data_IF_411168157428
#
_entry.id   IF_411168157428
#
_cell.length_a   1.000
_cell.length_b   1.000
_cell.length_c   1.000
_cell.angle_alpha   90.00
_cell.angle_beta   90.00
_cell.angle_gamma   90.00
#
_symmetry.space_group_name_H-M   'P 1'
#
loop_
_entity.id
_entity.type
_entity.pdbx_description
1 polymer ?
#
# COMPACT_ATOMS: atom_id res chain seq x y z
N UNK A 1 12.77 14.39 13.45
CA UNK A 1 13.96 14.05 14.02
C UNK A 1 14.49 15.76 13.34
N UNK A 2 15.89 16.40 13.76
CA UNK A 2 16.73 17.02 13.94
C UNK A 2 17.53 16.88 12.41
N UNK A 3 17.96 17.70 11.19
CA UNK A 3 19.11 17.57 10.43
C UNK A 3 20.61 17.50 11.52
N UNK A 4 21.00 16.45 11.45
CA UNK A 4 22.57 16.50 12.21
C UNK A 4 23.22 17.15 11.37
N UNK A 5 23.78 16.57 10.25
CA UNK A 5 24.64 16.78 9.25
C UNK A 5 24.15 16.52 7.53
N UNK A 6 24.85 17.35 6.69
CA UNK A 6 24.62 17.36 4.93
C UNK A 6 25.69 16.31 4.63
N UNK A 7 25.13 15.21 4.45
CA UNK A 7 26.06 14.55 3.55
C UNK A 7 26.47 14.61 2.30
N UNK A 8 25.47 14.49 1.77
CA UNK A 8 25.96 15.34 0.19
C UNK A 8 24.91 16.17 -0.33
N UNK A 9 25.38 16.91 -1.24
CA UNK A 9 24.44 17.72 -2.03
C UNK A 9 24.89 17.15 -3.46
N UNK A 10 23.15 17.29 -3.95
CA UNK A 10 22.87 17.06 -5.60
C UNK A 10 22.23 17.84 -6.46
N UNK A 11 22.59 18.26 -7.78
CA UNK A 11 21.99 19.31 -8.34
C UNK A 11 21.73 18.15 -9.53
N UNK A 12 19.63 18.36 -9.60
CA UNK A 12 19.36 17.60 -10.68
C UNK A 12 18.40 18.02 -11.39
N UNK A 13 18.30 17.85 -12.44
CA UNK A 13 17.29 18.05 -13.87
C UNK A 13 16.04 17.53 -13.70
N UNK A 14 15.08 18.01 -13.35
CA UNK A 14 13.88 17.10 -13.17
C UNK A 14 13.25 17.28 -14.49
N UNK A 15 13.85 17.55 -15.83
CA UNK A 15 13.26 18.02 -17.63
C UNK A 15 12.41 18.89 -17.48
N UNK A 16 12.61 20.14 -16.38
CA UNK A 16 11.44 21.33 -16.44
C UNK A 16 12.54 22.23 -15.59
N UNK A 17 12.82 21.66 -14.88
CA UNK A 17 13.80 22.69 -13.69
C UNK A 17 14.82 21.77 -13.24
N UNK A 18 15.55 22.67 -12.30
CA UNK A 18 17.06 22.20 -11.50
C UNK A 18 16.12 22.24 -9.80
N UNK A 19 16.28 20.98 -9.25
CA UNK A 19 16.45 21.13 -8.26
C UNK A 19 17.59 20.73 -7.49
N UNK A 20 17.82 21.03 -6.19
CA UNK A 20 18.61 20.87 -5.01
C UNK A 20 18.34 20.06 -3.96
N UNK A 21 18.80 18.87 -4.23
CA UNK A 21 19.07 17.45 -3.17
C UNK A 21 19.41 17.36 -2.04
N UNK A 22 19.26 18.39 -0.87
CA UNK A 22 20.33 17.49 0.29
C UNK A 22 20.11 16.12 1.00
N UNK A 23 20.99 15.37 1.12
CA UNK A 23 20.86 14.22 1.74
C UNK A 23 21.71 14.32 2.91
N UNK A 24 20.85 14.46 4.10
CA UNK A 24 21.11 14.65 5.22
C UNK A 24 21.01 13.25 6.30
N UNK A 25 22.23 13.42 7.62
CA UNK A 25 21.43 12.34 8.78
C UNK A 25 20.57 13.40 9.54
N UNK A 26 19.20 12.04 9.97
CA UNK A 26 18.65 12.83 10.61
C UNK A 26 18.59 11.85 11.90
N UNK A 27 18.39 12.67 13.31
CA UNK A 27 18.60 12.25 14.29
C UNK A 27 17.07 11.19 14.36
N UNK A 28 17.08 9.99 15.10
CA UNK A 28 15.81 9.81 14.98
C UNK A 28 15.91 9.04 16.72
N UNK A 29 14.75 10.10 17.28
CA UNK A 29 14.42 9.92 18.81
C UNK A 29 13.51 8.41 19.14
N UNK A 30 14.28 7.47 19.52
CA UNK A 30 13.53 6.50 19.83
C UNK A 30 12.62 6.70 20.58
N UNK A 31 11.37 6.32 20.29
CA UNK A 31 10.05 6.29 21.07
C UNK A 31 10.41 5.30 21.88
N UNK A 32 9.59 5.64 23.03
CA UNK A 32 9.77 5.15 23.77
C UNK A 32 8.24 4.21 23.80
N UNK A 33 8.32 2.83 22.85
CA UNK A 33 7.71 1.74 22.67
C UNK A 33 7.66 0.95 23.47
N UNK A 34 6.44 0.72 24.40
CA UNK A 34 6.50 -0.42 25.64
C UNK A 34 5.57 -0.85 24.84
N UNK A 35 4.92 -0.87 23.42
CA UNK A 35 3.63 -2.22 22.82
C UNK A 35 3.85 -2.95 22.30
N UNK A 36 3.90 -4.46 22.44
CA UNK A 36 3.71 -5.71 21.49
C UNK A 36 2.43 -5.43 20.51
N UNK A 37 2.64 -4.22 19.79
CA UNK A 37 1.37 -3.77 18.83
C UNK A 37 2.37 -4.46 17.15
N UNK A 38 1.59 -4.93 16.64
CA UNK A 38 1.43 -5.40 15.67
C UNK A 38 0.74 -4.68 14.41
N UNK A 39 1.16 -4.73 13.16
CA UNK A 39 0.57 -4.00 12.09
C UNK A 39 0.31 -5.30 10.36
N UNK A 40 -0.67 -5.49 10.14
CA UNK A 40 0.02 -6.31 8.76
C UNK A 40 -0.91 -5.65 7.28
N UNK A 41 -0.02 -5.48 6.07
CA UNK A 41 -0.15 -4.38 5.19
C UNK A 41 -0.11 -5.78 3.84
N UNK A 42 -1.47 -5.79 3.52
CA UNK A 42 -1.71 -6.38 1.97
C UNK A 42 -1.51 -5.13 0.99
N UNK A 43 -0.79 -5.64 -0.18
CA UNK A 43 -0.37 -4.77 -1.17
C UNK A 43 -1.15 -5.08 -2.51
N UNK A 44 -1.90 -4.47 -3.13
CA UNK A 44 -3.01 -4.83 -3.76
C UNK A 44 -3.09 -3.95 -5.10
N UNK A 45 -3.54 -4.40 -6.34
CA UNK A 45 -3.90 -3.35 -7.45
C UNK A 45 -5.62 -2.62 -7.37
N UNK A 46 -6.07 -3.41 -6.64
CA UNK A 46 -7.69 -2.96 -6.42
C UNK A 46 -7.65 -1.70 -5.27
N UNK A 47 -7.10 -2.36 -4.10
CA UNK A 47 -7.22 -1.35 -2.84
C UNK A 47 -5.50 -1.44 -3.16
N UNK A 48 -4.80 -0.07 -2.97
CA UNK A 48 -3.13 -0.16 -3.44
C UNK A 48 -2.75 -0.41 -1.83
N UNK A 49 -3.37 -0.45 -0.73
CA UNK A 49 -3.21 -0.96 0.48
C UNK A 49 -4.14 -1.44 1.63
N UNK A 50 -4.12 -2.38 1.75
CA UNK A 50 -5.43 -3.15 3.05
C UNK A 50 -4.12 -3.28 4.51
N UNK A 51 -4.66 -2.42 5.61
CA UNK A 51 -4.35 -2.48 6.95
C UNK A 51 -4.92 -3.19 7.77
N UNK A 52 -4.55 -4.06 8.64
CA UNK A 52 -4.84 -4.45 9.70
C UNK A 52 -3.98 -4.22 10.84
N UNK A 53 -4.94 -3.27 11.82
CA UNK A 53 -4.33 -2.88 13.06
C UNK A 53 -5.13 -2.94 14.57
N UNK A 54 -4.34 -4.50 15.45
CA UNK A 54 -5.36 -4.35 16.66
C UNK A 54 -6.66 -4.56 15.79
N UNK A 55 -7.53 -4.04 16.56
CA UNK A 55 -9.05 -4.29 16.28
C UNK A 55 -9.60 -3.24 15.09
N UNK A 56 -8.80 -2.52 14.35
CA UNK A 56 -9.13 -1.48 13.44
C UNK A 56 -8.71 -1.88 12.07
N UNK A 57 -9.51 -1.72 11.26
CA UNK A 57 -9.10 -1.67 9.49
C UNK A 57 -9.03 -0.84 8.87
N UNK A 58 -8.45 -0.80 8.13
CA UNK A 58 -8.29 0.56 7.15
C UNK A 58 -7.99 -0.09 5.41
N UNK A 59 -9.16 0.35 4.47
CA UNK A 59 -8.49 0.30 2.98
C UNK A 59 -8.12 1.81 2.42
N UNK A 60 -7.09 1.54 1.58
CA UNK A 60 -6.60 1.89 0.63
C UNK A 60 -6.82 1.71 -0.68
N UNK A 61 -8.11 2.37 -1.78
CA UNK A 61 -8.35 2.73 -2.68
C UNK A 61 -7.67 3.07 -3.63
N UNK A 62 -7.21 2.01 -4.79
CA UNK A 62 -6.10 2.88 -5.95
C UNK A 62 -7.00 3.56 -7.22
N UNK A 63 -7.88 4.11 -6.67
CA UNK A 63 -8.86 4.65 -7.86
C UNK A 63 -8.15 5.68 -8.87
N UNK A 64 -7.12 7.16 -7.10
CA UNK A 64 -6.71 7.81 -7.91
C UNK A 64 -5.38 7.19 -9.41
N UNK A 65 -5.28 5.93 -8.90
CA UNK A 65 -3.99 5.94 -9.62
C UNK A 65 -4.43 5.70 -11.29
N UNK A 66 -5.76 4.58 -10.84
CA UNK A 66 -6.63 4.03 -12.21
C UNK A 66 -7.06 5.54 -13.16
N UNK A 67 -7.51 6.30 -12.57
CA UNK A 67 -7.83 7.53 -13.23
C UNK A 67 -6.73 7.93 -13.71
N UNK A 68 -5.80 8.18 -13.12
CA UNK A 68 -4.34 8.87 -14.09
C UNK A 68 -3.73 8.31 -14.91
N UNK A 69 -3.69 7.10 -14.62
CA UNK A 69 -3.46 6.37 -15.56
C UNK A 69 -4.16 5.96 -17.25
N UNK A 70 -5.94 6.14 -16.98
CA UNK A 70 -6.52 5.96 -17.91
C UNK A 70 -6.44 7.69 -18.46
N UNK A 71 -6.32 8.67 -18.08
CA UNK A 71 -6.11 9.93 -18.38
C UNK A 71 -4.89 9.86 -19.15
N UNK A 72 -3.75 10.04 -18.49
CA UNK A 72 -2.67 9.81 -19.44
C UNK A 72 -2.19 9.00 -20.53
N UNK A 73 -2.93 7.65 -20.36
CA UNK A 73 -2.89 7.16 -21.52
C UNK A 73 -3.49 7.67 -22.63
N UNK A 74 -4.59 8.82 -22.63
CA UNK A 74 -5.18 9.01 -23.70
C UNK A 74 -4.49 10.19 -24.11
N UNK A 75 -3.83 11.26 -23.29
CA UNK A 75 -3.23 12.02 -23.81
C UNK A 75 -1.59 11.63 -24.44
N UNK A 76 -1.23 10.23 -24.42
CA UNK A 76 -0.01 9.58 -24.99
C UNK A 76 -0.76 9.63 -26.55
N UNK A 77 -1.60 8.97 -26.38
CA UNK A 77 -2.34 8.04 -28.23
C UNK A 77 -2.73 9.54 -28.64
N UNK A 78 -3.21 10.53 -28.55
CA UNK A 78 -3.64 11.75 -29.20
C UNK A 78 -2.98 12.15 -29.87
N UNK A 79 -1.29 11.96 -29.30
CA UNK A 79 -0.12 13.00 -29.60
C UNK A 79 0.51 12.19 -30.24
N UNK A 80 0.90 10.85 -30.64
CA UNK A 80 1.64 10.06 -30.91
C UNK A 80 1.69 10.41 -32.61
N UNK A 81 2.15 11.02 -32.61
CA UNK A 81 3.08 11.23 -34.85
C UNK A 81 3.65 10.37 -35.55
N UNK A 82 3.62 10.28 -36.68
CA UNK A 82 4.25 9.63 -37.97
C UNK A 82 5.50 9.46 -36.97
N UNK A 83 6.41 10.26 -36.94
CA UNK A 83 7.48 11.18 -36.10
C UNK A 83 7.73 10.45 -35.12
N UNK A 84 7.11 9.32 -33.99
CA UNK A 84 7.41 9.61 -32.55
C UNK A 84 6.62 10.25 -31.84
N UNK A 85 7.37 9.85 -30.01
CA UNK A 85 6.57 10.45 -29.58
C UNK A 85 6.67 12.28 -29.46
N UNK A 86 5.30 12.80 -29.56
CA UNK A 86 5.63 14.16 -29.45
C UNK A 86 5.93 14.68 -28.45
N UNK A 87 6.46 16.39 -28.26
CA UNK A 87 6.64 17.02 -26.38
C UNK A 87 5.29 16.80 -25.59
N UNK A 88 4.42 17.26 -25.99
CA UNK A 88 3.19 16.60 -25.36
C UNK A 88 3.13 15.06 -24.91
N UNK A 89 3.17 14.17 -25.66
CA UNK A 89 3.28 12.56 -24.85
C UNK A 89 4.46 12.81 -24.08
N UNK A 90 5.60 13.18 -24.06
CA UNK A 90 6.67 13.02 -22.90
C UNK A 90 6.26 13.71 -22.01
N UNK A 91 5.39 15.08 -22.09
CA UNK A 91 4.94 15.66 -20.81
C UNK A 91 4.00 14.99 -20.04
N UNK A 92 3.04 14.04 -20.94
CA UNK A 92 1.58 13.53 -20.02
C UNK A 92 2.75 12.24 -19.10
N UNK A 93 3.72 11.61 -19.89
CA UNK A 93 4.37 10.70 -19.28
C UNK A 93 5.33 10.87 -17.80
N UNK A 94 6.02 12.10 -17.98
CA UNK A 94 6.32 12.83 -16.79
C UNK A 94 5.35 13.29 -15.55
N UNK A 95 4.27 13.68 -16.14
CA UNK A 95 3.11 14.29 -15.20
C UNK A 95 2.62 12.97 -14.70
N UNK A 96 2.07 11.72 -15.25
CA UNK A 96 1.80 10.68 -14.54
C UNK A 96 2.74 10.45 -13.68
N UNK A 97 4.15 10.09 -13.78
CA UNK A 97 5.21 9.80 -12.87
C UNK A 97 5.13 10.30 -12.06
N UNK A 98 5.08 11.99 -12.07
CA UNK A 98 5.09 12.73 -11.01
C UNK A 98 3.80 12.59 -10.09
N UNK A 99 2.36 12.11 -10.55
CA UNK A 99 1.33 12.02 -9.75
C UNK A 99 1.73 10.66 -9.53
N UNK A 100 1.77 9.54 -9.91
CA UNK A 100 2.18 8.21 -9.06
C UNK A 100 3.29 7.94 -8.02
N UNK A 101 4.42 9.05 -7.94
CA UNK A 101 5.32 9.02 -6.68
C UNK A 101 4.55 9.77 -6.13
N UNK A 102 3.92 10.92 -5.97
CA UNK A 102 3.46 11.87 -4.96
C UNK A 102 2.58 10.82 -3.87
N UNK A 103 1.46 10.11 -5.18
CA UNK A 103 0.46 9.53 -4.47
C UNK A 103 1.14 8.29 -3.25
N UNK A 104 2.58 7.66 -3.80
CA UNK A 104 2.77 6.35 -2.68
C UNK A 104 3.44 7.30 -1.82
N UNK A 105 4.02 8.14 -1.84
CA UNK A 105 5.08 9.25 -0.75
C UNK A 105 3.57 9.11 0.33
N UNK A 106 2.20 9.86 -0.24
CA UNK A 106 1.54 10.53 0.34
C UNK A 106 0.84 8.65 1.37
N UNK A 107 0.55 7.66 0.54
CA UNK A 107 0.07 6.71 1.02
C UNK A 107 0.78 5.77 2.40
N UNK A 108 2.02 5.89 1.52
CA UNK A 108 3.10 5.11 2.77
C UNK A 108 3.11 5.94 3.93
N UNK A 109 3.34 7.22 3.84
CA UNK A 109 3.20 8.23 5.07
C UNK A 109 2.15 7.94 5.71
N UNK A 110 1.04 8.20 5.12
CA UNK A 110 -0.25 8.14 6.14
C UNK A 110 -0.35 6.46 6.89
N UNK A 111 -0.10 5.37 6.06
CA UNK A 111 0.08 4.24 6.73
C UNK A 111 0.82 3.99 7.60
N UNK A 112 2.24 4.46 8.10
CA UNK A 112 2.64 4.51 8.52
C UNK A 112 2.39 5.24 10.01
N UNK A 113 1.95 7.14 9.68
CA UNK A 113 1.76 7.70 10.74
C UNK A 113 0.03 6.75 11.19
N UNK A 114 -0.27 6.26 10.64
CA UNK A 114 -1.79 5.63 11.12
C UNK A 114 -1.45 4.30 12.38
N UNK A 115 0.15 3.61 11.64
CA UNK A 115 0.36 2.67 12.63
C UNK A 115 1.03 3.11 14.32
N UNK A 116 2.14 4.33 13.81
CA UNK A 116 2.61 4.82 14.97
C UNK A 116 1.73 5.53 15.95
N UNK A 117 0.45 6.44 16.06
CA UNK A 117 -0.72 6.64 16.39
C UNK A 117 -0.74 5.43 17.26
N UNK A 118 -0.79 4.42 16.98
CA UNK A 118 -1.46 3.16 17.40
C UNK A 118 -0.58 2.39 18.07
N UNK A 119 0.58 2.67 18.26
CA UNK A 119 1.53 2.18 19.10
C UNK A 119 2.12 0.93 18.68
N UNK A 120 2.06 0.61 17.32
CA UNK A 120 2.30 -0.26 16.71
C UNK A 120 3.97 -0.30 16.31
N UNK A 121 4.58 -1.79 16.78
CA UNK A 121 5.91 -1.73 16.96
C UNK A 121 6.92 -2.34 15.42
N UNK A 122 5.90 -3.63 15.11
CA UNK A 122 6.35 -4.23 13.67
C UNK A 122 4.87 -4.03 12.71
N UNK A 123 5.57 -3.98 11.76
CA UNK A 123 4.84 -3.93 10.38
C UNK A 123 4.86 -4.97 9.63
N UNK A 124 4.42 -6.28 9.26
CA UNK A 124 4.16 -7.23 8.32
C UNK A 124 3.66 -7.13 6.76
N UNK A 125 4.47 -6.82 5.85
CA UNK A 125 4.06 -6.14 4.72
C UNK A 125 4.36 -7.59 3.84
N UNK A 126 3.49 -7.57 3.17
CA UNK A 126 2.98 -9.02 2.27
C UNK A 126 4.06 -8.72 0.97
N UNK A 127 4.98 -9.31 0.65
CA UNK A 127 5.73 -9.12 -0.72
C UNK A 127 5.41 -10.29 -1.18
N UNK A 128 5.26 -10.03 -2.66
CA UNK A 128 4.58 -11.11 -4.09
C UNK A 128 5.68 -11.24 -4.54
N UNK A 129 6.62 -11.82 -4.03
CA UNK A 129 8.09 -12.46 -5.04
C UNK A 129 7.32 -13.04 -6.47
N UNK A 130 7.06 -13.83 -7.13
CA UNK A 130 6.36 -14.12 -7.41
C UNK A 130 4.83 -13.83 -8.57
N UNK A 131 4.13 -12.70 -8.63
CA UNK A 131 3.63 -12.54 -8.57
C UNK A 131 3.62 -11.90 -10.49
N UNK A 132 4.65 -12.00 -11.13
CA UNK A 132 4.42 -11.63 -12.32
C UNK A 132 5.01 -12.84 -13.19
N UNK A 133 5.43 -14.23 -12.55
CA UNK A 133 5.64 -15.40 -13.17
C UNK A 133 4.05 -16.19 -12.74
N UNK A 134 4.50 -16.96 -14.66
CA UNK A 134 3.04 -18.15 -14.62
C UNK A 134 1.99 -17.43 -14.93
N UNK A 135 1.55 -16.00 -14.64
CA UNK A 135 -0.03 -15.85 -14.65
C UNK A 135 -0.65 -15.25 -15.53
N UNK A 136 -1.08 -15.44 -16.67
CA UNK A 136 -1.49 -14.55 -17.49
C UNK A 136 -3.07 -14.10 -17.09
N UNK A 137 -2.69 -12.97 -16.64
CA UNK A 137 -4.18 -12.36 -16.66
C UNK A 137 -4.82 -11.31 -17.97
N UNK A 138 -4.23 -12.18 -18.79
CA UNK A 138 -4.75 -11.24 -20.16
C UNK A 138 -4.03 -9.65 -20.12
N UNK A 139 -4.35 -9.00 -21.43
CA UNK A 139 -3.37 -8.04 -21.76
C UNK A 139 -3.47 -6.74 -20.95
N UNK A 140 -5.00 -6.47 -19.89
CA UNK A 140 -4.84 -4.92 -19.33
C UNK A 140 -4.21 -5.47 -17.74
N UNK A 141 -4.60 -6.99 -17.47
CA UNK A 141 -4.28 -7.29 -16.22
C UNK A 141 -2.68 -7.61 -16.06
N UNK A 142 -1.95 -7.76 -16.87
CA UNK A 142 -0.29 -8.06 -17.14
C UNK A 142 0.32 -6.75 -16.83
N UNK A 143 -0.66 -5.83 -18.26
CA UNK A 143 -0.22 -4.12 -17.82
C UNK A 143 -0.17 -3.54 -16.52
N UNK A 144 -1.55 -4.15 -15.50
CA UNK A 144 -1.53 -3.25 -14.53
C UNK A 144 -0.67 -3.84 -13.34
N UNK A 145 -0.22 -5.11 -13.51
CA UNK A 145 0.65 -5.48 -13.15
C UNK A 145 2.22 -5.11 -12.99
N UNK A 146 2.53 -4.83 -14.41
CA UNK A 146 4.11 -4.23 -14.56
C UNK A 146 3.81 -2.59 -14.00
N UNK A 147 2.62 -1.94 -14.16
CA UNK A 147 2.57 -0.56 -13.94
C UNK A 147 2.38 -0.52 -12.73
N UNK A 148 2.41 -1.45 -11.63
CA UNK A 148 2.26 -1.33 -10.35
C UNK A 148 3.27 -1.64 -9.49
N UNK A 149 3.78 -0.53 -8.55
CA UNK A 149 5.57 -0.03 -7.67
C UNK A 149 5.11 -0.65 -6.36
N UNK A 150 5.51 -2.02 -6.44
CA UNK A 150 5.36 -2.91 -5.14
C UNK A 150 6.64 -2.44 -4.46
N UNK A 151 7.60 -2.59 -4.88
CA UNK A 151 8.95 -2.24 -4.13
C UNK A 151 9.18 -1.15 -3.69
N UNK A 152 8.36 0.04 -4.93
CA UNK A 152 8.57 1.58 -4.38
C UNK A 152 7.64 1.80 -3.36
N UNK A 153 6.45 1.33 -3.11
CA UNK A 153 5.83 1.30 -1.88
C UNK A 153 6.72 0.65 -0.81
N UNK A 154 6.82 -0.34 -0.54
CA UNK A 154 7.86 -1.39 0.04
C UNK A 154 8.52 -0.34 0.77
N UNK A 155 9.32 -0.16 -0.03
CA UNK A 155 11.18 0.63 0.44
C UNK A 155 9.95 1.85 0.70
N UNK A 156 9.24 2.93 0.11
CA UNK A 156 8.47 3.85 1.22
C UNK A 156 7.63 3.69 2.98
N UNK A 157 7.07 2.54 2.82
CA UNK A 157 7.20 2.05 4.13
C UNK A 157 8.45 1.98 5.16
N UNK A 158 9.23 1.19 4.51
CA UNK A 158 10.33 0.81 5.26
C UNK A 158 11.21 2.00 5.84
N UNK A 159 11.81 3.51 5.43
CA UNK A 159 11.97 3.85 5.19
C UNK A 159 11.79 5.20 6.11
N UNK A 160 10.59 5.30 5.96
CA UNK A 160 9.54 5.60 6.76
C UNK A 160 9.03 5.18 8.20
N UNK A 161 8.82 3.97 8.39
CA UNK A 161 8.88 3.11 9.60
C UNK A 161 9.64 3.15 10.50
N UNK A 162 11.36 3.04 9.98
CA UNK A 162 12.16 3.24 10.13
C UNK A 162 12.47 5.09 11.42
N UNK A 163 12.10 5.83 10.25
CA UNK A 163 11.84 6.80 11.46
C UNK A 163 11.08 6.89 12.52
N UNK A 164 10.33 6.09 12.82
CA UNK A 164 9.58 6.34 13.70
C UNK A 164 9.77 4.75 14.60
N UNK A 165 10.93 4.42 14.78
CA UNK A 165 11.39 3.19 15.05
C UNK A 165 10.39 2.41 15.04
N UNK A 166 9.71 2.13 13.98
CA UNK A 166 8.62 0.89 13.65
C UNK A 166 9.42 -0.31 12.89
N UNK A 167 9.56 -1.41 13.24
CA UNK A 167 10.33 -2.42 12.20
C UNK A 167 9.09 -3.01 11.56
N UNK A 168 9.78 -3.16 9.99
CA UNK A 168 9.42 -4.14 8.98
C UNK A 168 9.43 -5.76 8.57
N UNK A 169 8.83 -6.09 8.52
CA UNK A 169 9.06 -7.38 8.24
C UNK A 169 8.21 -7.86 6.76
N UNK A 170 9.07 -8.53 5.93
CA UNK A 170 8.72 -8.92 4.37
C UNK A 170 8.23 -9.97 4.65
N UNK A 171 6.90 -10.31 4.15
CA UNK A 171 6.29 -11.49 4.36
C UNK A 171 5.74 -12.17 3.37
N UNK A 172 6.35 -13.39 2.62
CA UNK A 172 5.97 -13.96 1.85
C UNK A 172 4.64 -14.73 1.73
N UNK A 173 3.65 -14.10 0.82
CA UNK A 173 2.11 -14.13 0.64
C UNK A 173 2.28 -15.65 -0.12
N UNK A 174 3.24 -16.23 -0.67
CA UNK A 174 2.71 -16.82 -1.66
C UNK A 174 3.05 -18.68 -0.68
N UNK A 175 3.50 -18.50 0.53
CA UNK A 175 4.09 -19.39 1.03
C UNK A 175 2.95 -20.17 2.08
N UNK A 176 2.50 -18.60 2.57
CA UNK A 176 1.92 -18.22 3.57
C UNK A 176 -0.04 -18.61 2.97
N UNK A 177 -0.21 -18.43 1.94
CA UNK A 177 -1.41 -18.57 1.15
C UNK A 177 -2.38 -17.95 1.61
N UNK A 178 -1.68 -16.73 1.69
CA UNK A 178 -2.95 -15.28 2.53
C UNK A 178 -4.50 -14.71 2.18
N UNK A 179 -4.13 -15.40 0.89
CA UNK A 179 -5.24 -14.90 0.33
C UNK A 179 -6.82 -16.01 0.39
N UNK A 180 -6.36 -17.39 0.60
CA UNK A 180 -7.55 -18.28 0.48
C UNK A 180 -7.51 -19.03 1.96
N UNK A 181 -5.96 -18.61 3.08
CA UNK A 181 -6.24 -19.30 4.49
C UNK A 181 -7.70 -18.07 5.38
N UNK A 182 -7.99 -18.84 5.98
CA UNK A 182 -9.11 -17.71 6.56
C UNK A 182 -8.23 -17.43 8.26
N UNK A 183 -8.10 -15.82 8.39
CA UNK A 183 -7.92 -15.27 9.54
C UNK A 183 -7.99 -15.69 10.87
N UNK A 184 -9.41 -16.19 10.99
CA UNK A 184 -10.30 -16.53 11.74
C UNK A 184 -9.74 -17.97 12.58
N UNK A 185 -9.59 -18.63 11.53
CA UNK A 185 -10.13 -20.30 12.14
C UNK A 185 -9.20 -20.91 11.45
N UNK A 186 -7.83 -20.52 10.28
CA UNK A 186 -7.01 -21.19 9.63
C UNK A 186 -7.34 -21.99 8.79
N UNK A 187 -8.77 -22.36 8.49
CA UNK A 187 -9.09 -23.07 7.13
C UNK A 187 -8.48 -22.75 6.01
N UNK A 188 -7.99 -23.15 4.97
CA UNK A 188 -7.54 -23.26 3.34
C UNK A 188 -8.41 -23.86 2.75
N UNK A 189 -9.21 -23.06 1.95
CA UNK A 189 -10.00 -23.42 0.55
C UNK A 189 -10.04 -22.19 -0.27
N UNK A 190 -10.11 -22.36 -1.63
CA UNK A 190 -10.04 -21.27 -2.76
C UNK A 190 -11.80 -21.12 -2.48
N UNK A 191 -12.69 -21.68 -2.67
CA UNK A 191 -14.01 -21.25 -2.28
C UNK A 191 -14.09 -20.18 -1.21
N UNK A 192 -13.67 -20.31 -0.46
CA UNK A 192 -13.79 -18.77 0.91
C UNK A 192 -13.54 -17.83 0.08
N UNK A 193 -12.86 -17.49 -1.37
CA UNK A 193 -12.87 -16.66 -1.87
C UNK A 193 -14.13 -16.12 -3.30
N UNK A 194 -15.18 -15.67 -3.00
CA UNK A 194 -16.43 -15.83 -3.21
C UNK A 194 -16.32 -15.03 -4.41
N UNK A 195 -16.18 -13.92 -3.98
CA UNK A 195 -16.29 -12.40 -5.10
C UNK A 195 -14.26 -12.00 -4.98
N UNK A 196 -14.45 -10.74 -6.01
CA UNK A 196 -13.24 -9.75 -5.59
C UNK A 196 -13.43 -8.88 -4.63
N UNK A 197 -12.68 -8.99 -3.60
CA UNK A 197 -13.05 -8.14 -2.27
C UNK A 197 -14.29 -8.52 -1.18
N UNK A 198 -14.59 -9.86 -1.60
CA UNK A 198 -15.57 -10.65 -0.69
C UNK A 198 -14.69 -12.31 -0.47
N UNK A 199 -14.85 -12.65 1.24
CA UNK A 199 -14.08 -13.60 1.47
C UNK A 199 -15.04 -14.02 2.21
N UNK A 200 -15.62 -15.22 2.79
CA UNK A 200 -16.70 -15.99 3.19
C UNK A 200 -16.17 -17.54 3.59
N UNK A 201 -15.92 -17.61 5.01
CA UNK A 201 -14.97 -18.94 5.30
C UNK A 201 -16.33 -20.02 5.50
N UNK A 202 -16.20 -21.25 4.94
CA UNK A 202 -17.54 -22.33 4.64
C UNK A 202 -16.79 -22.74 6.21
N UNK A 203 -15.89 -22.78 7.09
CA UNK A 203 -15.83 -23.61 8.59
C UNK A 203 -16.45 -22.72 9.65
N UNK A 204 -15.96 -21.80 9.43
CA UNK A 204 -16.30 -20.53 10.74
C UNK A 204 -17.10 -19.71 10.47
N UNK A 205 -17.75 -19.65 9.05
CA UNK A 205 -18.96 -18.25 8.62
C UNK A 205 -18.17 -17.12 8.57
N UNK A 206 -16.67 -16.70 8.72
CA UNK A 206 -16.31 -15.48 8.81
C UNK A 206 -16.07 -14.76 7.44
N UNK A 207 -17.08 -13.55 7.75
CA UNK A 207 -17.22 -12.97 6.37
C UNK A 207 -16.13 -11.15 6.33
N UNK A 208 -15.67 -11.42 5.94
CA UNK A 208 -14.53 -10.08 5.38
C UNK A 208 -14.27 -9.56 4.30
N UNK A 209 -13.36 -8.58 4.14
CA UNK A 209 -13.09 -8.24 2.76
C UNK A 209 -11.86 -8.95 2.77
N UNK A 210 -11.65 -9.32 1.35
CA UNK A 210 -10.70 -10.53 1.05
C UNK A 210 -9.13 -9.54 1.21
N UNK A 211 -8.72 -8.76 1.09
CA UNK A 211 -7.01 -7.91 1.38
C UNK A 211 -7.23 -7.96 2.66
N UNK A 212 -8.47 -7.37 3.53
CA UNK A 212 -8.26 -7.15 5.13
C UNK A 212 -7.91 -9.03 5.32
N UNK A 213 -8.46 -9.66 4.63
CA UNK A 213 -8.34 -11.12 5.32
C UNK A 213 -6.41 -11.57 5.27
N UNK A 214 -6.34 -11.08 4.01
CA UNK A 214 -4.61 -11.43 4.04
C UNK A 214 -3.68 -10.65 4.90
N UNK A 215 -4.13 -9.53 4.89
CA UNK A 215 -3.01 -8.39 5.50
C UNK A 215 -3.29 -9.01 7.53
N UNK A 216 -4.58 -9.27 7.94
CA UNK A 216 -4.66 -10.19 8.98
C UNK A 216 -3.58 -11.41 9.15
N UNK A 217 -3.89 -12.47 8.21
CA UNK A 217 -2.81 -13.23 7.87
C UNK A 217 -1.34 -12.66 8.22
N UNK A 218 -1.20 -11.66 7.68
CA UNK A 218 0.48 -11.54 7.61
C UNK A 218 0.77 -10.74 9.19
N UNK A 219 -0.42 -10.16 9.85
CA UNK A 219 -0.06 -9.80 11.23
C UNK A 219 0.09 -10.63 11.97
N UNK A 220 -0.77 -11.58 11.67
CA UNK A 220 -0.47 -12.88 12.59
C UNK A 220 0.76 -13.50 12.56
N UNK A 221 1.87 -13.45 11.71
CA UNK A 221 3.04 -13.91 11.66
C UNK A 221 4.07 -13.32 12.21
N UNK A 222 3.59 -11.83 12.74
CA UNK A 222 4.28 -11.11 13.91
C UNK A 222 4.01 -10.83 15.07
N UNK A 223 2.62 -11.28 15.37
CA UNK A 223 1.82 -11.43 16.32
C UNK A 223 2.14 -12.11 17.60
N UNK A 224 2.57 -12.59 18.75
CA UNK A 224 2.95 -13.77 19.57
C UNK A 224 1.44 -13.97 19.82
N UNK A 225 0.26 -13.91 20.19
CA UNK A 225 -0.86 -14.50 20.19
C UNK A 225 -2.13 -13.55 19.16
N UNK A 226 -2.53 -14.21 18.57
CA UNK A 226 -3.53 -13.46 17.27
C UNK A 226 -4.46 -13.89 17.28
N UNK A 227 -5.04 -15.43 18.65
CA UNK A 227 -6.06 -15.40 18.91
C UNK A 227 -6.68 -14.49 19.54
N UNK A 228 -6.99 -13.90 20.18
CA UNK A 228 -7.33 -13.19 21.44
C UNK A 228 -8.30 -11.58 20.92
N UNK A 229 -9.39 -12.08 20.24
CA UNK A 229 -10.74 -10.77 20.33
C UNK A 229 -10.34 -10.26 18.65
N UNK A 230 -10.91 -10.63 17.98
CA UNK A 230 -11.49 -10.01 16.63
C UNK A 230 -13.00 -10.15 16.54
N UNK A 231 -13.74 -8.97 16.11
CA UNK A 231 -15.12 -8.95 15.99
C UNK A 231 -15.29 -9.14 14.18
N UNK A 232 -15.72 -10.02 13.80
CA UNK A 232 -16.07 -10.07 12.22
C UNK A 232 -16.52 -8.92 11.74
N UNK A 233 -17.29 -7.73 12.45
CA UNK A 233 -17.36 -6.57 11.59
C UNK A 233 -16.32 -5.66 11.81
N UNK A 234 -15.15 -5.68 12.28
CA UNK A 234 -13.63 -4.83 11.87
C UNK A 234 -13.64 -5.36 10.17
N UNK A 235 -13.01 -6.39 9.87
CA UNK A 235 -13.12 -7.23 8.59
C UNK A 235 -13.74 -6.94 7.50
N UNK A 236 -15.06 -6.64 8.37
CA UNK A 236 -16.79 -6.39 7.42
C UNK A 236 -16.65 -5.26 6.35
N UNK A 237 -16.34 -4.30 7.66
CA UNK A 237 -16.73 -2.81 7.80
C UNK A 237 -15.57 -2.14 7.82
N UNK A 238 -14.86 -1.73 7.22
CA UNK A 238 -13.04 -1.29 7.40
C UNK A 238 -13.88 0.13 7.23
N UNK A 239 -12.64 1.35 8.16
CA UNK A 239 -12.65 2.54 7.47
C UNK A 239 -11.88 2.52 6.02
N UNK A 240 -12.17 3.44 5.30
CA UNK A 240 -12.04 3.96 4.10
C UNK A 240 -11.17 5.13 4.09
N UNK A 241 -9.64 5.56 3.35
CA UNK A 241 -8.81 6.16 3.40
C UNK A 241 -8.57 6.49 1.91
N UNK A 242 -9.29 8.43 0.99
CA UNK A 242 -9.01 8.15 0.02
C UNK A 242 -7.71 9.54 -0.34
N UNK A 243 -6.69 9.35 -1.10
CA UNK A 243 -6.36 10.04 -1.92
C UNK A 243 -6.67 11.36 -2.35
N UNK A 244 -6.84 12.28 -1.74
CA UNK A 244 -7.62 14.29 -2.27
C UNK A 244 -6.20 14.27 -3.59
N UNK A 245 -6.59 14.26 -4.39
CA UNK A 245 -5.85 15.19 -5.51
C UNK A 245 -5.50 16.64 -5.38
N UNK A 246 -6.53 17.58 -4.74
CA UNK A 246 -6.57 19.19 -4.24
C UNK A 246 -5.34 19.41 -3.58
N UNK A 247 -5.79 18.42 -2.23
CA UNK A 247 -4.97 18.70 -1.21
C UNK A 247 -3.51 17.71 -1.22
N UNK A 248 -3.48 17.12 -1.96
CA UNK A 248 -2.32 16.26 -2.40
C UNK A 248 -2.19 15.15 -1.02
N UNK A 249 -3.17 14.81 0.00
CA UNK A 249 -2.98 14.37 1.07
C UNK A 249 -3.72 12.60 1.05
N UNK A 250 -4.02 11.81 2.17
CA UNK A 250 -4.62 10.80 2.60
C UNK A 250 -5.79 11.07 3.77
N UNK A 251 -6.83 10.90 2.79
CA UNK A 251 -7.65 11.67 4.39
C UNK A 251 -8.86 10.36 4.77
N UNK A 252 -9.53 10.64 5.82
CA UNK A 252 -10.46 9.13 5.91
C UNK A 252 -11.74 9.90 4.87
N UNK A 253 -12.57 8.71 4.54
CA UNK A 253 -13.55 9.30 3.43
C UNK A 253 -14.62 9.69 4.43
N UNK A 254 -15.39 10.75 4.62
CA UNK A 254 -16.68 11.43 5.13
C UNK A 254 -17.69 10.35 5.01
N UNK A 255 -17.77 9.67 6.07
CA UNK A 255 -19.32 9.03 5.82
C UNK A 255 -20.65 9.72 5.54
N UNK A 256 -20.79 9.87 4.23
CA UNK A 256 -22.21 10.27 4.01
C UNK A 256 -23.27 9.75 4.60
N UNK A 257 -23.58 9.84 5.81
CA UNK A 257 -25.04 9.34 6.79
C UNK A 257 -25.81 9.58 5.47
N UNK A 258 -26.63 8.41 5.63
CA UNK A 258 -28.15 8.60 4.29
C UNK A 258 -29.60 9.45 5.12
#
# INVERSE_FOLDING_TARGET
>A
GAVEDVQQVRIVWTGDHWELHFVCKVAIDAADSSGEKTAGVDLGICNTAAVSVGDETVLYPGNALKEDAHYFRQEEYDTEGENGPSGHAAWARRKKSRRQTHFLHALSKDIVEQCADRGVETIAVGHPKHIREDKDWGRHGNKRLHDWAFETVLSHIEYKAEERDIEVERVDEYELATSVTCCACGMKADSNRVERGLYVCENCELVANSDLNAAENMRATVTPNPAEDRSNGCLAQPSVRLFDKSTGRVAPQEQVCP
#
